data_IF_484486824629
#
_entry.id   IF_484486824629
#
_cell.length_a   1.000
_cell.length_b   1.000
_cell.length_c   1.000
_cell.angle_alpha   90.00
_cell.angle_beta   90.00
_cell.angle_gamma   90.00
#
_symmetry.space_group_name_H-M   'P 1'
#
loop_
_entity.id
_entity.type
_entity.pdbx_description
1 polymer ?
#
# COMPACT_ATOMS: atom_id res chain seq x y z
N UNK A 1 -12.08 5.32 22.37
CA UNK A 1 -11.91 5.32 21.07
C UNK A 1 -10.43 4.39 21.10
N UNK A 2 -10.22 3.48 19.66
CA UNK A 2 -9.85 2.42 19.34
C UNK A 2 -8.33 2.79 18.63
N UNK A 3 -7.26 2.74 19.38
CA UNK A 3 -6.32 3.19 18.61
C UNK A 3 -5.46 1.89 18.22
N UNK A 4 -5.32 1.87 16.71
CA UNK A 4 -4.33 0.29 16.53
C UNK A 4 -3.40 1.32 16.30
N UNK A 5 -2.66 -0.13 16.60
CA UNK A 5 -0.76 -0.15 16.73
C UNK A 5 -0.82 -0.90 15.67
N UNK A 6 -0.57 -0.53 14.64
CA UNK A 6 0.28 -1.21 13.39
C UNK A 6 1.66 -1.03 13.27
N UNK A 7 2.64 -0.90 14.52
CA UNK A 7 3.62 -0.80 14.65
C UNK A 7 4.69 -2.33 13.94
N UNK A 8 5.37 -2.14 13.18
CA UNK A 8 6.24 -3.58 12.52
C UNK A 8 5.33 -4.09 11.29
N UNK A 9 4.46 -3.85 11.00
CA UNK A 9 3.85 -4.15 9.87
C UNK A 9 3.47 -3.21 8.97
N UNK A 10 3.54 -4.14 7.94
CA UNK A 10 3.95 -3.11 6.20
C UNK A 10 2.15 -3.52 5.62
N UNK A 11 2.03 -2.02 4.82
CA UNK A 11 0.86 -2.19 4.70
C UNK A 11 1.10 -1.58 3.32
N UNK A 12 0.86 -2.02 2.40
CA UNK A 12 0.55 -1.65 0.70
C UNK A 12 -0.70 -0.99 0.63
N UNK A 13 -0.66 0.03 -0.39
CA UNK A 13 -1.73 0.88 -0.49
C UNK A 13 -1.49 1.38 -1.88
N UNK A 14 -2.80 0.43 -2.66
CA UNK A 14 -2.57 0.63 -4.28
C UNK A 14 -3.26 1.73 -5.10
N UNK A 15 -2.79 2.71 -5.70
CA UNK A 15 -3.58 3.95 -6.24
C UNK A 15 -3.55 4.74 -5.01
N UNK A 16 -2.62 4.81 -4.15
CA UNK A 16 -2.53 5.52 -2.81
C UNK A 16 -2.12 7.21 -2.71
N UNK A 17 -1.93 7.52 -4.46
CA UNK A 17 -1.25 8.93 -4.12
C UNK A 17 -2.61 9.60 -3.89
N UNK A 18 -3.88 9.44 -4.22
CA UNK A 18 -4.92 10.36 -4.52
C UNK A 18 -6.23 9.62 -3.75
N UNK A 19 -6.92 10.48 -3.64
CA UNK A 19 -8.58 10.33 -2.99
C UNK A 19 -8.59 9.37 -1.61
N UNK A 20 -9.13 8.44 -1.74
CA UNK A 20 -9.26 7.39 -0.98
C UNK A 20 -7.90 6.55 -0.44
N UNK A 21 -7.47 6.13 -1.56
CA UNK A 21 -6.56 5.61 -1.53
C UNK A 21 -5.21 6.41 -0.17
N UNK A 22 -5.14 7.66 -0.86
CA UNK A 22 -4.54 8.74 0.41
C UNK A 22 -4.44 8.43 1.59
N UNK A 23 -5.95 8.38 1.90
CA UNK A 23 -6.38 8.43 3.30
C UNK A 23 -6.11 7.68 4.04
N UNK A 24 -6.61 6.37 3.16
CA UNK A 24 -6.06 4.76 4.23
C UNK A 24 -4.42 4.83 3.93
N UNK A 25 -3.89 5.48 3.29
CA UNK A 25 -2.54 5.53 3.20
C UNK A 25 -1.92 6.15 4.40
N UNK A 26 -2.92 7.60 5.17
CA UNK A 26 -2.40 8.46 5.54
C UNK A 26 -2.59 7.57 7.05
N UNK A 27 -3.90 7.28 7.07
CA UNK A 27 -4.25 6.74 8.15
C UNK A 27 -3.12 5.11 9.44
N UNK A 28 -3.06 4.63 7.70
CA UNK A 28 -1.98 3.88 8.60
C UNK A 28 -0.98 3.96 9.09
N UNK A 29 -0.21 5.07 8.12
CA UNK A 29 1.06 5.54 8.93
C UNK A 29 1.34 6.33 10.08
N UNK A 30 -0.28 6.88 10.23
CA UNK A 30 -0.28 7.37 11.36
C UNK A 30 -0.32 6.45 12.56
N UNK A 31 -0.67 5.37 12.25
CA UNK A 31 -1.13 4.01 13.10
C UNK A 31 0.32 3.43 13.25
N UNK A 32 1.43 3.54 13.11
CA UNK A 32 2.68 3.47 12.84
C UNK A 32 2.83 2.10 11.42
N UNK A 33 1.84 1.85 10.90
CA UNK A 33 2.29 1.19 9.82
C UNK A 33 3.56 1.57 9.09
N UNK A 34 4.17 0.46 7.87
CA UNK A 34 5.32 1.10 7.20
C UNK A 34 4.25 0.86 6.05
N UNK A 35 4.49 2.25 5.61
CA UNK A 35 3.42 2.09 4.14
C UNK A 35 3.78 2.37 2.85
N UNK A 36 4.19 1.61 1.66
CA UNK A 36 3.78 1.55 0.65
C UNK A 36 2.93 1.84 -0.24
N UNK A 37 3.56 3.07 -1.19
CA UNK A 37 2.07 3.39 -1.93
C UNK A 37 2.49 3.15 -3.07
N UNK A 38 2.04 1.93 -4.02
CA UNK A 38 1.97 1.55 -5.38
C UNK A 38 0.95 2.43 -6.33
N UNK A 39 1.40 3.01 -7.16
CA UNK A 39 0.95 3.60 -8.02
C UNK A 39 1.45 3.56 -9.17
N UNK A 40 0.67 4.37 -10.67
CA UNK A 40 1.27 3.93 -11.98
C UNK A 40 2.52 5.51 -11.91
N UNK A 41 1.45 6.01 -11.51
CA UNK A 41 2.35 7.79 -11.60
C UNK A 41 3.62 7.86 -10.43
N UNK A 42 4.39 7.32 -10.63
CA UNK A 42 5.51 7.44 -9.94
C UNK A 42 5.66 9.29 -9.13
N UNK A 43 5.24 9.65 -10.10
CA UNK A 43 5.96 11.21 -9.42
C UNK A 43 4.77 11.57 -8.38
N UNK A 44 3.50 11.36 -8.54
CA UNK A 44 2.04 11.63 -7.74
C UNK A 44 2.26 11.06 -6.41
N UNK A 45 2.87 9.27 -6.73
CA UNK A 45 3.28 8.57 -4.91
C UNK A 45 4.33 9.31 -4.30
N UNK A 46 5.24 9.42 -5.07
CA UNK A 46 6.35 9.95 -4.49
C UNK A 46 5.76 11.77 -3.46
N UNK A 47 5.05 12.66 -4.45
CA UNK A 47 4.30 13.64 -3.31
C UNK A 47 4.00 12.92 -2.26
N UNK A 48 2.86 12.28 -2.42
CA UNK A 48 2.01 11.85 -1.66
C UNK A 48 2.75 11.10 -0.28
N UNK A 49 4.18 10.40 -0.73
CA UNK A 49 4.50 9.64 0.36
C UNK A 49 5.22 10.40 1.17
N UNK A 50 5.91 11.14 1.03
CA UNK A 50 6.53 12.31 1.42
C UNK A 50 5.92 13.31 2.53
N UNK A 51 4.36 13.50 2.30
CA UNK A 51 3.35 13.84 3.13
C UNK A 51 3.36 12.95 4.40
N UNK A 52 3.17 11.97 4.15
CA UNK A 52 2.30 10.78 5.19
C UNK A 52 4.37 10.15 5.80
N UNK A 53 5.27 10.01 5.21
CA UNK A 53 6.27 9.46 5.48
C UNK A 53 6.35 8.13 4.84
N UNK A 54 6.09 7.93 3.97
CA UNK A 54 5.95 6.82 3.54
C UNK A 54 6.73 6.18 2.27
N UNK A 55 6.65 5.15 1.93
CA UNK A 55 7.65 4.61 0.46
C UNK A 55 6.93 4.89 -0.45
N UNK A 56 7.40 5.13 -1.90
CA UNK A 56 6.35 5.17 -2.95
C UNK A 56 7.06 4.29 -4.08
N UNK A 57 6.10 3.27 -4.43
CA UNK A 57 7.24 2.41 -5.26
C UNK A 57 6.33 2.37 -6.70
N UNK A 58 6.43 2.50 -7.71
CA UNK A 58 6.00 2.47 -9.33
C UNK A 58 5.56 0.53 -9.57
N UNK A 59 4.30 0.91 -9.74
CA UNK A 59 3.54 -0.23 -9.92
C UNK A 59 2.35 -0.41 -11.00
N UNK A 60 2.13 -1.02 -11.90
CA UNK A 60 1.17 -1.33 -12.38
C UNK A 60 0.59 -2.78 -12.34
N UNK A 61 -0.20 -2.35 -11.44
CA UNK A 61 -1.29 -3.84 -10.89
C UNK A 61 -2.11 -4.58 -12.29
N UNK A 62 -2.03 -4.24 -13.30
CA UNK A 62 -2.03 -5.13 -14.67
C UNK A 62 -1.15 -6.45 -14.61
N UNK A 63 0.11 -5.80 -14.31
CA UNK A 63 1.83 -6.45 -14.63
C UNK A 63 1.73 -7.22 -13.88
N UNK A 64 1.83 -8.54 -14.17
CA UNK A 64 2.33 -9.42 -12.46
C UNK A 64 3.62 -9.26 -12.79
N UNK A 65 4.87 -9.40 -14.04
CA UNK A 65 6.00 -8.70 -13.31
C UNK A 65 5.95 -7.85 -12.35
N UNK A 66 5.89 -6.53 -12.63
CA UNK A 66 5.62 -5.35 -12.08
C UNK A 66 4.86 -5.65 -10.61
N UNK A 67 4.08 -6.41 -10.06
CA UNK A 67 3.33 -6.85 -9.22
C UNK A 67 4.79 -7.31 -8.38
N UNK A 68 4.92 -8.34 -8.90
CA UNK A 68 6.36 -9.22 -8.34
C UNK A 68 7.38 -7.84 -8.33
N UNK A 69 7.82 -7.25 -8.89
CA UNK A 69 8.83 -6.30 -8.49
C UNK A 69 8.55 -5.45 -7.53
N UNK A 70 7.49 -4.92 -7.13
CA UNK A 70 6.88 -4.07 -6.33
C UNK A 70 6.81 -4.86 -4.82
N UNK A 71 6.39 -6.11 -4.74
CA UNK A 71 6.28 -7.45 -4.12
C UNK A 71 7.92 -7.28 -3.22
N UNK A 72 8.67 -7.34 -4.09
CA UNK A 72 10.18 -7.61 -3.62
C UNK A 72 10.56 -6.45 -3.44
N UNK A 73 10.49 -4.98 -3.39
CA UNK A 73 10.39 -4.05 -3.03
C UNK A 73 10.49 -3.38 -1.57
N UNK A 74 8.82 -3.64 -1.64
CA UNK A 74 7.93 -3.11 -0.15
C UNK A 74 8.02 -4.13 0.59
N UNK A 75 8.91 -5.65 0.91
CA UNK A 75 9.15 -6.23 1.75
C UNK A 75 10.68 -6.32 2.22
N UNK A 76 10.95 -5.71 1.59
CA UNK A 76 12.85 -6.18 1.71
C UNK A 76 13.17 -5.67 3.48
N UNK A 77 13.71 -6.65 3.66
CA UNK A 77 14.08 -6.60 5.49
C UNK A 77 12.71 -6.96 6.14
N UNK A 78 11.34 -7.18 5.85
CA UNK A 78 10.56 -7.21 6.35
C UNK A 78 9.59 -8.59 5.98
N UNK A 79 9.74 -9.13 5.26
CA UNK A 79 9.40 -10.34 5.01
C UNK A 79 8.08 -10.74 4.36
N UNK A 80 7.61 -9.83 4.51
CA UNK A 80 5.64 -10.34 4.01
C UNK A 80 5.44 -8.41 4.32
N UNK A 81 3.99 -8.80 3.64
CA UNK A 81 2.92 -7.46 3.40
C UNK A 81 1.77 -8.17 4.44
N UNK A 82 1.57 -6.92 5.76
CA UNK A 82 0.52 -7.07 6.54
C UNK A 82 -0.74 -7.40 5.85
N UNK A 83 -0.88 -5.84 5.11
CA UNK A 83 -2.27 -5.22 5.10
C UNK A 83 -2.09 -5.00 3.40
N UNK A 84 -3.26 -4.94 2.76
CA UNK A 84 -2.94 -4.55 1.18
C UNK A 84 -4.24 -3.97 1.28
N UNK A 85 -3.96 -2.84 0.82
CA UNK A 85 -5.42 -1.90 0.40
C UNK A 85 -5.51 -1.37 -1.16
N UNK A 86 -6.48 -2.17 -1.43
CA UNK A 86 -6.66 -1.98 -3.10
C UNK A 86 -7.68 -0.90 -3.47
N UNK A 87 -6.90 0.25 -4.02
CA UNK A 87 -7.62 1.25 -4.68
C UNK A 87 -7.74 1.47 -5.80
N UNK A 88 -6.81 0.74 -6.62
CA UNK A 88 -6.72 1.24 -7.82
C UNK A 88 -6.87 0.97 -9.06
N UNK A 89 -7.71 1.84 -9.80
CA UNK A 89 -8.21 1.06 -10.75
C UNK A 89 -10.40 1.55 -9.98
N UNK A 90 -10.58 1.28 -9.33
CA UNK A 90 -11.79 1.04 -8.87
C UNK A 90 -12.77 1.82 -8.65
N UNK A 91 -13.45 1.66 -9.95
CA UNK A 91 -14.78 2.36 -10.18
C UNK A 91 -16.44 2.50 -9.52
N UNK A 92 -15.94 2.27 -8.68
CA UNK A 92 -16.84 2.54 -7.67
C UNK A 92 -16.55 2.39 -5.80
N UNK A 93 -17.42 2.19 -4.80
CA UNK A 93 -17.09 2.14 -3.67
C UNK A 93 -16.63 0.94 -3.23
N UNK A 94 -15.87 0.51 -3.97
CA UNK A 94 -15.49 -1.00 -3.61
C UNK A 94 -14.29 -1.22 -2.79
N UNK A 95 -13.72 0.12 -2.14
CA UNK A 95 -12.39 -0.34 -1.93
C UNK A 95 -12.20 -0.84 -0.14
N UNK A 96 -11.52 -1.81 -0.49
CA UNK A 96 -11.51 -2.61 0.54
C UNK A 96 -10.37 -2.79 1.34
N UNK A 97 -9.93 -2.87 2.51
CA UNK A 97 -9.01 -3.05 3.45
C UNK A 97 -9.18 -4.65 3.76
N UNK A 98 -7.94 -5.25 2.93
CA UNK A 98 -7.55 -7.08 3.44
C UNK A 98 -6.79 -7.03 3.63
N UNK A 99 -7.00 -7.98 4.98
CA UNK A 99 -5.51 -8.39 5.67
C UNK A 99 -5.50 -9.85 5.22
N UNK A 100 -4.36 -10.13 4.34
CA UNK A 100 -3.81 -11.11 3.42
C UNK A 100 -2.51 -12.28 4.52
N UNK A 101 -3.03 -13.02 4.36
CA UNK A 101 -1.83 -13.88 5.17
C UNK A 101 -0.43 -14.23 3.49
N UNK A 102 0.03 -14.70 4.10
CA UNK A 102 1.13 -14.82 2.88
C UNK A 102 0.65 -16.00 1.74
N UNK A 103 -0.24 -16.17 2.28
CA UNK A 103 -0.66 -17.77 1.52
C UNK A 103 -1.34 -17.21 -0.01
N UNK A 104 -2.53 -16.18 0.89
CA UNK A 104 -2.90 -15.61 -0.19
C UNK A 104 -2.52 -14.46 -0.93
N UNK A 105 -1.71 -13.79 -0.64
CA UNK A 105 -0.83 -13.15 -1.62
C UNK A 105 -0.24 -13.99 -2.66
N UNK A 106 0.37 -15.22 -2.44
CA UNK A 106 1.34 -15.83 -3.33
C UNK A 106 0.12 -16.84 -4.22
N UNK A 107 -0.83 -16.04 -4.67
CA UNK A 107 -1.39 -16.85 -6.01
C UNK A 107 -1.30 -15.68 -7.03
#
# INVERSE_FOLDING_TARGET
MNSYDFKNQVAVVTGGANGIGFSVAERLSKSGASVKIWDLDIEAAQTAAETINAEAVECDITDWISVQNATETSINGSEKIDILVNSAGIAGPNDTVVDYDNKAWDR
#
